data_IF_008727120267
#
_entry.id   IF_008727120267
#
_cell.length_a   1.000
_cell.length_b   1.000
_cell.length_c   1.000
_cell.angle_alpha   90.00
_cell.angle_beta   90.00
_cell.angle_gamma   90.00
#
_symmetry.space_group_name_H-M   'P 1'
#
loop_
_entity.id
_entity.type
_entity.pdbx_description
1 polymer ?
#
# COMPACT_ATOMS: atom_id res chain seq x y z
N UNK A 1 28.01 18.72 -1.81
CA UNK A 1 27.48 18.81 -3.42
C UNK A 1 25.82 19.12 -2.87
N UNK A 2 25.51 19.78 -4.00
CA UNK A 2 24.04 20.22 -4.09
C UNK A 2 23.22 19.08 -5.25
N UNK A 3 22.29 18.64 -5.62
CA UNK A 3 21.76 17.77 -6.59
C UNK A 3 20.27 18.79 -6.97
N UNK A 4 21.09 18.92 -8.42
CA UNK A 4 20.04 19.69 -9.05
C UNK A 4 19.09 18.25 -10.24
N UNK A 5 17.53 18.50 -9.98
CA UNK A 5 16.88 17.73 -10.30
C UNK A 5 15.89 18.27 -11.36
N UNK A 6 15.88 18.05 -12.56
CA UNK A 6 14.66 18.76 -13.62
C UNK A 6 13.83 17.50 -14.18
N UNK A 7 12.81 17.56 -13.53
CA UNK A 7 11.36 17.19 -14.47
C UNK A 7 11.40 16.93 -15.92
N UNK A 8 11.95 18.25 -16.26
CA UNK A 8 11.35 18.86 -17.93
C UNK A 8 12.41 18.54 -18.51
N UNK A 9 13.68 18.16 -18.32
CA UNK A 9 14.83 17.83 -19.09
C UNK A 9 14.35 16.57 -20.30
N UNK A 10 13.81 15.55 -20.12
CA UNK A 10 13.22 14.56 -21.19
C UNK A 10 14.57 13.63 -20.62
N UNK A 11 15.34 13.29 -19.59
CA UNK A 11 16.10 12.53 -19.09
C UNK A 11 15.58 12.12 -17.97
N UNK A 12 15.42 10.36 -17.65
CA UNK A 12 15.05 10.18 -16.36
C UNK A 12 15.81 10.94 -15.23
N UNK A 13 15.63 11.35 -14.09
CA UNK A 13 15.59 11.49 -13.04
C UNK A 13 16.81 10.82 -12.68
N UNK A 14 16.85 9.14 -12.41
CA UNK A 14 17.86 8.78 -12.02
C UNK A 14 19.49 8.74 -12.94
N UNK A 15 18.88 8.97 -14.21
CA UNK A 15 19.96 9.47 -15.39
C UNK A 15 21.09 10.75 -14.40
N UNK A 16 20.20 12.18 -14.17
CA UNK A 16 20.43 13.16 -14.04
C UNK A 16 20.86 13.08 -12.39
N UNK A 17 20.83 12.39 -11.91
CA UNK A 17 21.38 11.98 -10.38
C UNK A 17 22.61 11.38 -10.60
N UNK A 18 22.86 10.22 -11.05
CA UNK A 18 24.03 9.18 -11.77
C UNK A 18 25.31 10.28 -12.34
N UNK A 19 24.91 11.23 -13.42
CA UNK A 19 25.21 12.01 -13.96
C UNK A 19 26.18 12.96 -13.24
N UNK A 20 25.13 13.52 -12.43
CA UNK A 20 25.88 14.47 -11.23
C UNK A 20 26.58 13.61 -10.18
N UNK A 21 26.36 12.99 -9.55
CA UNK A 21 27.51 12.35 -8.44
C UNK A 21 28.32 11.01 -9.35
N UNK A 22 28.57 11.35 -10.56
CA UNK A 22 29.99 10.80 -11.44
C UNK A 22 30.90 11.91 -11.60
N UNK A 23 29.82 12.90 -11.85
CA UNK A 23 30.83 14.32 -11.97
C UNK A 23 31.69 14.65 -10.88
N UNK A 24 30.92 14.97 -9.44
CA UNK A 24 31.50 15.33 -8.49
C UNK A 24 32.35 14.32 -8.19
N UNK A 25 32.08 12.98 -8.54
CA UNK A 25 33.54 12.10 -8.00
C UNK A 25 34.66 12.22 -8.68
N UNK A 26 34.57 12.37 -10.08
CA UNK A 26 35.70 12.73 -11.23
C UNK A 26 36.29 14.20 -10.77
N UNK A 27 35.46 15.51 -10.34
CA UNK A 27 36.30 16.21 -10.30
C UNK A 27 36.85 16.46 -8.63
N UNK A 28 36.76 15.37 -7.92
CA UNK A 28 37.29 15.46 -6.76
C UNK A 28 36.44 16.17 -5.19
N UNK A 29 35.15 16.42 -6.14
CA UNK A 29 34.51 17.15 -4.91
C UNK A 29 33.51 16.03 -4.01
N UNK A 30 33.95 15.02 -4.10
CA UNK A 30 33.54 13.46 -3.09
C UNK A 30 35.03 12.88 -3.14
N UNK A 31 35.46 12.66 -2.25
CA UNK A 31 36.28 11.88 -1.69
C UNK A 31 36.19 10.59 -1.21
N UNK A 32 36.91 10.00 -1.84
CA UNK A 32 37.30 8.40 -1.34
C UNK A 32 37.30 8.35 0.35
N UNK A 33 36.40 8.09 1.44
CA UNK A 33 36.28 7.69 2.57
C UNK A 33 35.32 9.04 3.06
N UNK A 34 34.93 10.28 2.48
CA UNK A 34 34.07 11.14 3.08
C UNK A 34 32.71 10.11 3.26
N UNK A 35 32.00 10.35 4.14
CA UNK A 35 31.21 9.76 4.79
C UNK A 35 29.98 10.76 3.52
N UNK A 36 29.30 9.79 3.14
CA UNK A 36 27.66 10.56 2.05
C UNK A 36 26.66 11.14 2.96
N UNK A 37 26.43 11.71 2.45
CA UNK A 37 24.94 12.38 3.37
C UNK A 37 23.80 11.17 3.49
N UNK A 38 24.09 11.05 4.66
CA UNK A 38 22.90 9.63 5.51
C UNK A 38 21.71 9.49 4.36
N UNK A 39 21.47 8.25 3.84
CA UNK A 39 20.60 7.88 2.90
C UNK A 39 19.24 8.82 3.42
N UNK A 40 18.74 8.92 4.63
CA UNK A 40 17.94 9.84 5.57
C UNK A 40 17.86 11.22 4.47
N UNK A 41 18.93 11.90 4.44
CA UNK A 41 19.73 12.99 3.47
C UNK A 41 19.23 13.52 2.43
N UNK A 42 19.65 12.18 1.80
CA UNK A 42 19.44 12.08 0.32
C UNK A 42 17.92 11.74 -0.06
N UNK A 43 17.06 10.58 0.75
CA UNK A 43 15.97 10.94 0.67
C UNK A 43 14.94 11.76 0.78
N UNK A 44 15.25 12.74 1.84
CA UNK A 44 14.53 13.76 2.07
C UNK A 44 14.39 14.51 1.24
N UNK A 45 15.66 14.97 0.29
CA UNK A 45 16.02 15.73 -0.93
C UNK A 45 15.14 15.25 -2.80
N UNK A 46 15.07 13.83 -2.78
CA UNK A 46 14.14 13.41 -3.76
C UNK A 46 13.12 12.79 -3.39
N UNK A 47 12.70 13.06 -2.62
CA UNK A 47 11.05 12.65 -1.72
C UNK A 47 9.51 12.94 -2.91
N UNK A 48 9.34 11.50 -3.54
CA UNK A 48 8.30 11.24 -4.23
C UNK A 48 8.50 10.65 -5.20
N UNK A 49 8.71 9.42 -4.88
CA UNK A 49 9.01 8.23 -5.35
C UNK A 49 9.61 7.20 -5.33
N UNK A 50 8.79 6.51 -4.40
CA UNK A 50 9.48 5.18 -4.18
C UNK A 50 10.66 4.08 -4.83
N UNK A 51 9.92 4.20 -5.81
CA UNK A 51 10.67 3.20 -6.84
C UNK A 51 12.29 3.62 -7.22
N UNK A 52 12.20 4.81 -7.41
CA UNK A 52 13.82 5.74 -7.83
C UNK A 52 13.89 5.67 -6.29
N UNK A 53 13.98 5.55 -5.49
CA UNK A 53 14.79 5.30 -4.06
C UNK A 53 15.45 4.16 -4.20
N UNK A 54 14.68 3.33 -4.88
CA UNK A 54 15.03 1.27 -4.94
C UNK A 54 16.56 1.53 -6.16
N UNK A 55 16.02 2.28 -6.95
CA UNK A 55 16.90 2.69 -8.24
C UNK A 55 18.34 3.09 -8.22
N UNK A 56 17.84 4.55 -7.26
CA UNK A 56 19.39 4.81 -7.01
C UNK A 56 20.08 4.71 -5.81
N UNK A 57 19.03 3.46 -5.00
CA UNK A 57 20.12 2.86 -3.78
C UNK A 57 21.05 1.93 -4.46
N UNK A 58 20.23 0.80 -5.60
CA UNK A 58 20.87 -0.42 -6.16
C UNK A 58 22.15 0.03 -7.31
N UNK A 59 21.76 1.34 -7.91
CA UNK A 59 22.92 1.68 -8.36
C UNK A 59 24.11 2.62 -7.41
N UNK A 60 24.03 3.16 -6.70
CA UNK A 60 25.01 3.60 -5.80
C UNK A 60 25.56 2.04 -4.85
N UNK A 61 24.91 0.97 -4.93
CA UNK A 61 25.46 -0.09 -3.90
C UNK A 61 26.17 -1.06 -4.86
N UNK A 62 25.86 -0.89 -6.65
CA UNK A 62 26.55 -1.45 -7.52
C UNK A 62 27.66 -1.11 -7.90
N UNK A 63 28.25 0.30 -7.73
CA UNK A 63 29.26 1.09 -8.39
C UNK A 63 30.14 0.66 -7.07
N UNK A 64 30.17 1.35 -5.55
CA UNK A 64 30.33 1.32 -4.46
C UNK A 64 31.19 -0.35 -4.26
N UNK A 65 30.28 -1.27 -5.00
CA UNK A 65 30.92 -2.63 -5.05
C UNK A 65 31.74 -2.91 -6.17
N UNK A 66 31.37 -2.16 -7.47
CA UNK A 66 32.49 -1.78 -8.77
C UNK A 66 34.10 -1.00 -7.90
N UNK A 67 33.59 -0.24 -7.29
CA UNK A 67 35.08 0.53 -6.79
C UNK A 67 35.68 -0.21 -5.76
N UNK A 68 35.69 -1.44 -5.23
CA UNK A 68 36.27 -1.99 -4.56
C UNK A 68 36.00 -2.05 -3.17
N UNK A 69 34.99 -0.69 -2.87
CA UNK A 69 34.98 -0.22 -1.23
C UNK A 69 33.68 -0.97 -0.98
N UNK A 70 33.17 -2.16 -1.16
CA UNK A 70 31.75 -2.89 -0.36
C UNK A 70 32.16 -3.64 0.61
N UNK A 71 33.63 -3.81 1.18
CA UNK A 71 33.97 -4.10 2.79
C UNK A 71 34.32 -2.94 3.39
N UNK A 72 34.04 -1.98 3.06
CA UNK A 72 34.03 -0.60 4.26
C UNK A 72 33.29 -0.11 4.85
N UNK A 73 32.33 -0.72 4.03
CA UNK A 73 30.55 0.26 4.79
C UNK A 73 30.13 -1.26 4.67
N UNK A 74 29.77 -1.45 6.17
CA UNK A 74 28.63 -1.98 6.65
C UNK A 74 27.09 -1.29 6.73
N UNK A 75 27.04 -0.99 4.79
CA UNK A 75 25.47 -0.32 4.92
C UNK A 75 24.72 -1.50 5.41
N UNK A 76 24.38 -0.96 6.15
CA UNK A 76 23.10 -1.88 7.24
C UNK A 76 22.14 -2.61 5.93
N UNK A 77 21.80 -3.51 5.90
CA UNK A 77 20.99 -4.05 4.68
C UNK A 77 19.12 -3.18 4.79
N UNK A 78 19.35 -2.34 5.81
CA UNK A 78 17.89 -1.48 5.94
C UNK A 78 17.83 -0.16 5.41
N UNK A 79 17.93 -0.80 3.73
CA UNK A 79 17.12 0.34 2.71
C UNK A 79 16.05 -0.15 2.57
N UNK A 80 14.97 -0.40 2.87
CA UNK A 80 13.79 0.09 3.03
C UNK A 80 13.40 -1.34 2.09
N UNK A 81 13.67 -1.99 1.82
CA UNK A 81 12.80 -3.80 1.83
C UNK A 81 12.45 -4.29 3.03
N UNK A 82 11.33 -3.37 3.30
CA UNK A 82 10.72 -3.89 5.01
C UNK A 82 10.32 -5.63 4.79
N UNK A 83 10.60 -6.45 5.02
CA UNK A 83 11.00 -7.62 4.90
C UNK A 83 9.74 -8.33 5.26
N UNK A 84 9.40 -9.28 4.01
CA UNK A 84 8.15 -9.96 3.99
C UNK A 84 7.87 -10.24 5.45
N UNK A 85 8.75 -11.07 6.03
CA UNK A 85 8.48 -10.77 7.89
C UNK A 85 7.70 -9.81 8.03
N UNK A 86 8.13 -8.33 7.98
CA UNK A 86 7.65 -7.10 8.85
C UNK A 86 6.34 -6.62 8.62
N UNK A 87 6.07 -7.35 7.19
CA UNK A 87 5.18 -6.80 6.51
C UNK A 87 3.80 -7.56 7.04
N UNK A 88 3.97 -9.47 7.14
CA UNK A 88 3.41 -10.36 8.28
C UNK A 88 3.32 -9.55 9.26
N UNK A 89 4.00 -9.90 10.25
CA UNK A 89 3.72 -9.12 11.48
C UNK A 89 3.52 -7.70 11.72
N UNK A 90 3.27 -6.86 10.75
CA UNK A 90 2.65 -5.90 10.77
C UNK A 90 1.33 -5.98 10.34
N UNK A 91 0.90 -6.76 9.56
CA UNK A 91 -0.53 -7.03 9.20
C UNK A 91 -1.45 -8.03 10.49
N UNK A 92 -0.39 -9.23 10.68
CA UNK A 92 -0.97 -9.45 11.98
C UNK A 92 -1.44 -8.65 13.37
N UNK A 93 -0.09 -7.97 13.39
CA UNK A 93 -0.43 -7.66 14.91
C UNK A 93 -2.07 -6.85 14.90
N UNK A 94 -1.90 -6.02 13.68
CA UNK A 94 -3.15 -5.10 13.56
C UNK A 94 -4.24 -5.96 13.38
N UNK A 95 -4.45 -6.77 13.13
CA UNK A 95 -5.58 -7.66 12.72
C UNK A 95 -6.29 -8.11 13.79
N UNK A 96 -5.52 -8.75 14.94
CA UNK A 96 -5.73 -9.35 15.77
C UNK A 96 -6.62 -8.20 16.55
N UNK A 97 -6.32 -6.90 16.57
CA UNK A 97 -7.22 -5.74 16.93
C UNK A 97 -8.81 -5.73 15.66
N UNK A 98 -8.96 -6.38 15.03
CA UNK A 98 -10.12 -6.21 14.10
C UNK A 98 -10.93 -7.78 14.71
N UNK A 99 -10.31 -8.60 14.51
CA UNK A 99 -11.20 -9.98 15.36
C UNK A 99 -12.27 -9.85 16.05
N UNK A 100 -11.86 -8.65 17.54
CA UNK A 100 -13.21 -8.85 18.69
C UNK A 100 -13.66 -7.63 17.73
N UNK A 101 -13.63 -7.00 17.02
CA UNK A 101 -14.64 -6.37 16.62
C UNK A 101 -15.66 -6.67 15.85
N UNK A 102 -15.14 -7.71 14.56
CA UNK A 102 -16.01 -8.86 14.36
C UNK A 102 -16.95 -9.56 14.72
N UNK A 103 -16.07 -10.38 16.09
CA UNK A 103 -16.96 -11.42 16.70
C UNK A 103 -18.09 -10.38 17.76
N UNK A 104 -18.26 -8.96 17.68
CA UNK A 104 -18.61 -8.74 18.69
C UNK A 104 -20.15 -7.77 17.46
N UNK A 105 -19.53 -7.75 16.29
CA UNK A 105 -21.01 -7.60 15.18
C UNK A 105 -21.38 -8.18 15.12
N UNK A 106 -20.85 -9.45 14.67
CA UNK A 106 -22.24 -10.63 14.25
C UNK A 106 -22.80 -11.31 15.73
N UNK A 107 -21.86 -10.82 16.70
CA UNK A 107 -23.22 -11.35 18.20
C UNK A 107 -24.13 -10.12 18.34
N UNK A 108 -24.44 -9.14 17.91
CA UNK A 108 -24.47 -8.04 17.75
C UNK A 108 -26.37 -8.24 16.56
N UNK A 109 -25.49 -8.56 15.47
CA UNK A 109 -26.60 -9.11 14.23
C UNK A 109 -27.06 -10.47 14.41
N UNK A 110 -26.71 -10.66 15.55
CA UNK A 110 -27.33 -12.58 15.76
C UNK A 110 -28.46 -11.97 17.10
N UNK A 111 -27.89 -10.95 18.07
CA UNK A 111 -29.07 -10.43 18.85
C UNK A 111 -30.62 -9.65 18.50
N UNK A 112 -29.99 -9.34 17.01
CA UNK A 112 -31.41 -8.48 15.93
C UNK A 112 -32.08 -9.61 14.99
N UNK A 113 -31.48 -10.88 15.30
CA UNK A 113 -32.06 -11.81 14.56
C UNK A 113 -31.88 -11.74 13.28
N UNK A 114 -30.77 -11.52 12.77
CA UNK A 114 -29.72 -10.51 11.82
C UNK A 114 -29.20 -11.97 11.34
N UNK A 115 -28.90 -13.10 11.56
CA UNK A 115 -28.36 -13.96 11.36
C UNK A 115 -28.10 -13.98 10.46
N UNK A 116 -26.12 -14.27 10.21
CA UNK A 116 -25.79 -14.70 8.61
C UNK A 116 -25.33 -16.18 8.46
N UNK A 117 -24.53 -16.66 7.72
CA UNK A 117 -23.96 -17.79 7.61
C UNK A 117 -22.86 -18.01 7.81
N UNK A 118 -22.47 -19.29 8.32
CA UNK A 118 -21.16 -19.23 8.55
C UNK A 118 -20.15 -18.98 7.56
N UNK A 119 -20.46 -19.23 6.46
CA UNK A 119 -19.53 -19.06 5.04
C UNK A 119 -19.10 -17.48 4.96
N UNK A 120 -20.74 -16.82 5.07
CA UNK A 120 -20.58 -15.20 4.73
C UNK A 120 -19.44 -14.82 6.14
N UNK A 121 -19.87 -15.40 7.60
CA UNK A 121 -18.83 -14.85 8.19
C UNK A 121 -17.61 -14.97 8.11
N UNK A 122 -17.00 -16.71 7.81
CA UNK A 122 -16.12 -16.71 7.91
C UNK A 122 -14.95 -16.20 6.38
N UNK A 123 -15.64 -15.97 5.30
CA UNK A 123 -15.46 -14.69 4.18
C UNK A 123 -15.14 -13.50 4.47
N UNK A 124 -15.85 -12.76 5.86
CA UNK A 124 -16.02 -11.28 5.84
C UNK A 124 -14.40 -11.54 6.62
N UNK A 125 -14.30 -12.19 7.60
CA UNK A 125 -13.25 -12.23 8.54
C UNK A 125 -11.89 -12.40 7.12
N UNK A 126 -11.52 -13.19 6.02
CA UNK A 126 -10.80 -13.46 5.34
C UNK A 126 -10.72 -11.91 4.56
N UNK A 127 -11.80 -10.93 3.99
CA UNK A 127 -12.06 -10.21 3.70
C UNK A 127 -11.35 -9.21 4.55
N UNK A 128 -11.72 -8.82 5.64
CA UNK A 128 -10.95 -7.98 6.94
C UNK A 128 -9.50 -8.48 6.58
N UNK A 129 -8.96 -9.57 6.94
CA UNK A 129 -7.52 -9.47 6.89
C UNK A 129 -7.02 -8.82 5.49
N UNK A 130 -7.42 -9.50 4.33
CA UNK A 130 -7.27 -8.48 2.93
C UNK A 130 -7.24 -6.95 3.27
N UNK A 131 -8.28 -6.50 3.88
CA UNK A 131 -8.12 -4.86 3.72
C UNK A 131 -7.10 -4.56 5.07
N UNK A 132 -7.08 -5.11 5.89
CA UNK A 132 -5.90 -4.81 6.51
C UNK A 132 -4.25 -4.99 6.35
N UNK A 133 -3.92 -5.76 5.32
CA UNK A 133 -2.57 -6.08 5.19
C UNK A 133 -2.85 -5.19 3.74
N UNK A 134 -3.64 -4.61 3.30
CA UNK A 134 -3.47 -4.06 1.76
C UNK A 134 -3.35 -2.48 2.39
N UNK A 135 -3.88 -2.05 3.69
CA UNK A 135 -2.85 -0.90 4.27
C UNK A 135 -1.57 -1.27 4.69
N UNK A 136 -1.47 -2.31 5.29
CA UNK A 136 0.01 -2.70 5.32
C UNK A 136 0.71 -2.14 4.47
N UNK A 137 0.61 -3.28 3.24
CA UNK A 137 1.55 -3.27 2.09
C UNK A 137 1.80 -1.79 0.98
N UNK A 138 0.60 -0.65 1.60
CA UNK A 138 0.90 0.83 1.08
C UNK A 138 1.71 1.62 1.83
N UNK A 139 2.04 1.04 2.87
CA UNK A 139 2.70 1.71 4.09
C UNK A 139 2.42 2.82 4.85
N UNK A 140 0.68 2.89 4.72
CA UNK A 140 0.08 2.96 5.98
C UNK A 140 0.63 2.75 7.17
N UNK A 141 0.71 3.54 8.72
CA UNK A 141 1.55 3.13 9.91
C UNK A 141 2.49 2.80 10.20
N UNK A 142 3.54 3.39 9.18
CA UNK A 142 5.24 2.87 9.13
C UNK A 142 5.89 4.30 9.85
N UNK A 143 4.71 5.24 9.64
CA UNK A 143 5.26 6.37 10.65
C UNK A 143 4.67 6.45 11.71
N UNK A 144 5.82 6.40 12.91
CA UNK A 144 5.35 7.11 14.30
C UNK A 144 4.68 8.43 14.38
N UNK A 145 4.93 9.22 13.58
CA UNK A 145 4.56 10.67 13.24
C UNK A 145 3.57 11.13 12.26
N UNK A 146 2.43 10.84 12.57
CA UNK A 146 1.26 11.54 11.73
C UNK A 146 1.55 13.07 11.86
N UNK A 147 2.82 13.63 10.56
CA UNK A 147 2.99 14.92 9.73
C UNK A 147 2.21 15.04 8.88
N UNK A 148 1.65 16.14 8.74
CA UNK A 148 0.58 16.16 7.48
C UNK A 148 1.63 17.13 6.45
N UNK A 149 1.71 16.53 4.89
CA UNK A 149 3.30 16.97 4.34
C UNK A 149 2.86 16.43 2.80
N UNK A 150 1.86 17.10 2.26
CA UNK A 150 1.36 16.47 1.03
C UNK A 150 1.99 16.95 -0.13
N UNK A 151 2.58 15.95 -0.77
CA UNK A 151 3.24 16.08 -1.92
C UNK A 151 2.22 15.39 -3.22
N UNK A 152 1.32 16.12 -4.43
CA UNK A 152 0.67 15.55 -4.92
C UNK A 152 1.55 15.10 -6.35
N UNK A 153 1.83 14.28 -6.79
CA UNK A 153 1.99 13.80 -8.38
C UNK A 153 0.77 14.18 -9.36
N UNK A 154 0.63 15.44 -9.68
CA UNK A 154 -0.71 15.44 -10.83
C UNK A 154 -0.48 15.20 -12.09
N UNK A 155 0.85 14.62 -12.42
CA UNK A 155 1.07 14.50 -14.04
C UNK A 155 0.39 13.08 -13.91
N UNK A 156 -0.78 13.10 -14.62
CA UNK A 156 -1.16 11.76 -14.92
C UNK A 156 -0.33 11.10 -15.95
N UNK A 157 -0.07 9.63 -15.87
CA UNK A 157 0.58 8.17 -16.91
C UNK A 157 2.04 8.34 -16.65
N UNK A 158 2.41 9.62 -16.75
CA UNK A 158 4.04 9.66 -16.61
C UNK A 158 4.34 8.43 -15.41
N UNK A 159 4.20 8.48 -14.02
CA UNK A 159 4.20 7.30 -12.96
C UNK A 159 4.16 6.02 -13.82
N UNK A 160 3.25 6.03 -14.50
CA UNK A 160 2.93 4.64 -14.71
C UNK A 160 3.51 4.23 -16.07
N UNK A 161 4.22 5.04 -16.79
CA UNK A 161 5.19 4.88 -17.99
C UNK A 161 6.35 4.62 -17.22
N UNK A 162 7.12 5.35 -16.25
CA UNK A 162 8.25 5.39 -15.65
C UNK A 162 8.47 3.94 -14.65
N UNK A 163 7.41 3.71 -14.78
CA UNK A 163 7.12 2.77 -13.28
C UNK A 163 6.04 1.58 -13.64
N UNK A 164 6.19 0.42 -14.94
CA UNK A 164 4.98 -0.13 -15.06
C UNK A 164 5.08 -1.48 -14.10
N UNK A 165 5.69 -1.66 -13.01
CA UNK A 165 5.87 -2.53 -12.14
C UNK A 165 5.01 -2.04 -11.02
N UNK A 166 5.26 -1.12 -10.74
CA UNK A 166 4.37 -0.59 -9.64
C UNK A 166 3.04 -0.05 -9.89
N UNK A 167 2.87 0.03 -11.49
CA UNK A 167 1.36 0.07 -11.78
C UNK A 167 0.87 -1.43 -11.88
N UNK A 168 1.32 -2.15 -12.52
CA UNK A 168 0.78 -3.79 -12.33
C UNK A 168 0.90 -4.03 -10.16
N UNK A 169 1.42 -3.81 -9.97
CA UNK A 169 1.14 -4.18 -8.60
C UNK A 169 -0.04 -3.43 -7.96
N UNK A 170 0.05 -2.52 -7.95
CA UNK A 170 -1.55 -1.29 -7.71
C UNK A 170 -2.22 -2.06 -7.77
N UNK A 171 -2.84 -2.45 -9.18
CA UNK A 171 -3.94 -3.63 -10.00
C UNK A 171 -4.14 -4.28 -9.48
N UNK A 172 -3.12 -5.30 -8.88
CA UNK A 172 -3.02 -7.03 -8.53
C UNK A 172 -3.77 -6.22 -6.78
N UNK A 173 -3.00 -5.24 -6.44
CA UNK A 173 -3.41 -5.69 -5.41
C UNK A 173 -4.61 -5.13 -4.70
N UNK A 174 -5.66 -4.31 -5.45
CA UNK A 174 -6.87 -3.65 -5.29
C UNK A 174 -8.05 -4.88 -6.02
N UNK A 175 -7.68 -5.98 -7.00
CA UNK A 175 -8.04 -7.18 -7.51
C UNK A 175 -9.41 -7.80 -6.49
N UNK A 176 -8.34 -8.14 -5.57
CA UNK A 176 -9.38 -8.94 -4.13
C UNK A 176 -11.04 -8.04 -3.75
N UNK A 177 -10.04 -6.85 -4.10
CA UNK A 177 -11.42 -5.98 -3.21
C UNK A 177 -12.30 -5.91 -4.27
N UNK A 178 -12.32 -6.19 -5.80
CA UNK A 178 -13.28 -6.04 -6.38
C UNK A 178 -13.91 -7.70 -6.74
N UNK A 179 -13.25 -8.35 -6.30
CA UNK A 179 -13.62 -9.86 -6.59
C UNK A 179 -14.56 -10.20 -4.84
N UNK A 180 -13.80 -9.72 -3.69
CA UNK A 180 -14.75 -9.74 -2.36
C UNK A 180 -15.79 -8.88 -2.53
N UNK A 181 -16.66 -7.96 -3.05
CA UNK A 181 -17.83 -6.67 -2.98
C UNK A 181 -19.14 -8.12 -3.69
N UNK A 182 -18.67 -8.34 -4.58
CA UNK A 182 -20.09 -8.90 -5.45
C UNK A 182 -20.00 -10.30 -4.77
N UNK A 183 -18.62 -10.89 -4.39
CA UNK A 183 -18.87 -12.48 -3.55
C UNK A 183 -20.05 -11.97 -2.34
N UNK A 184 -20.14 -10.97 -1.47
CA UNK A 184 -20.50 -10.76 -0.27
C UNK A 184 -21.83 -10.49 -0.16
N UNK A 185 -21.90 -9.64 -1.11
CA UNK A 185 -22.76 -8.23 -0.73
C UNK A 185 -23.82 -8.33 -2.11
N UNK A 186 -24.85 -9.02 -2.39
CA UNK A 186 -25.84 -8.42 -3.88
C UNK A 186 -25.85 -6.86 -4.44
N UNK A 187 -25.69 -6.07 -3.46
CA UNK A 187 -25.69 -4.21 -4.13
C UNK A 187 -24.56 -4.12 -4.75
N UNK A 188 -23.49 -5.37 -4.93
CA UNK A 188 -22.31 -4.82 -5.87
C UNK A 188 -22.51 -5.87 -6.96
N UNK A 189 -23.11 -6.44 -7.06
CA UNK A 189 -23.29 -6.89 -8.41
C UNK A 189 -23.41 -6.48 -9.87
N UNK A 190 -22.88 -4.72 -9.73
CA UNK A 190 -22.73 -3.75 -10.91
C UNK A 190 -21.57 -3.17 -10.66
N UNK A 191 -20.79 -3.20 -12.02
CA UNK A 191 -19.29 -2.98 -12.16
C UNK A 191 -19.29 -1.38 -11.79
N UNK A 192 -20.47 -0.54 -11.76
CA UNK A 192 -20.04 0.78 -11.05
C UNK A 192 -20.51 0.94 -9.18
N UNK A 193 -20.98 0.01 -8.66
CA UNK A 193 -20.86 0.38 -7.24
C UNK A 193 -19.76 -0.70 -6.87
N UNK A 194 -18.80 -1.17 -7.34
CA UNK A 194 -17.47 -1.48 -6.82
C UNK A 194 -16.59 -0.94 -7.68
N UNK A 195 -16.61 -0.29 -8.99
CA UNK A 195 -15.68 0.87 -9.19
C UNK A 195 -15.83 2.06 -8.11
N UNK A 196 -17.23 2.79 -7.92
CA UNK A 196 -16.86 3.89 -6.83
C UNK A 196 -16.53 3.19 -5.72
N UNK A 197 -16.75 2.22 -5.41
CA UNK A 197 -15.89 1.87 -3.84
C UNK A 197 -14.69 1.48 -4.05
N UNK A 198 -13.97 1.16 -4.62
CA UNK A 198 -12.46 0.92 -5.22
C UNK A 198 -12.21 1.86 -5.06
N UNK A 199 -12.54 3.50 -6.14
CA UNK A 199 -12.37 4.92 -6.14
C UNK A 199 -12.43 5.55 -4.31
N UNK A 200 -13.32 5.45 -3.90
CA UNK A 200 -13.36 5.79 -2.72
C UNK A 200 -12.19 5.34 -1.65
N UNK A 201 -12.13 4.00 -1.55
CA UNK A 201 -11.54 3.69 -0.75
C UNK A 201 -9.47 3.93 -0.89
N UNK A 202 -9.28 4.29 -2.33
CA UNK A 202 -8.29 4.26 -2.88
C UNK A 202 -8.04 5.58 -2.38
N UNK A 203 -8.93 6.47 -2.67
CA UNK A 203 -9.11 7.60 -2.16
C UNK A 203 -8.87 8.19 -0.84
N UNK A 204 -9.33 7.34 0.12
CA UNK A 204 -8.89 7.33 1.68
C UNK A 204 -7.52 6.84 1.92
N UNK A 205 -7.36 5.71 1.02
CA UNK A 205 -5.43 5.66 1.13
C UNK A 205 -4.67 6.52 0.96
N UNK A 206 -4.73 7.13 -0.43
CA UNK A 206 -4.07 8.49 -0.60
C UNK A 206 -4.64 9.68 0.24
N UNK A 207 -5.31 9.89 0.94
CA UNK A 207 -5.65 11.11 2.13
C UNK A 207 -5.01 10.72 3.32
N UNK A 208 -4.90 9.58 3.38
CA UNK A 208 -3.99 8.78 4.88
C UNK A 208 -2.47 9.17 4.27
N UNK A 209 -2.20 8.76 3.40
CA UNK A 209 -0.68 8.41 2.88
C UNK A 209 -0.29 9.72 2.95
N UNK A 210 -1.15 11.20 2.69
CA UNK A 210 -0.21 12.66 2.84
C UNK A 210 -0.30 13.16 4.74
N UNK A 211 -0.80 12.37 5.26
CA UNK A 211 -0.60 12.32 6.91
C UNK A 211 0.62 11.42 7.12
N UNK A 212 1.35 11.07 6.65
CA UNK A 212 2.58 9.71 6.94
C UNK A 212 3.40 10.67 5.75
N UNK A 213 4.24 9.37 5.05
CA UNK A 213 5.13 10.01 3.95
C UNK A 213 4.98 10.88 3.46
N UNK A 214 3.63 11.62 2.99
CA UNK A 214 3.39 12.72 2.58
C UNK A 214 3.45 12.40 0.81
N UNK A 215 3.85 11.56 0.46
CA UNK A 215 3.27 11.34 -1.00
C UNK A 215 1.75 10.77 -1.68
N UNK A 216 1.37 11.25 -2.61
CA UNK A 216 -0.17 10.98 -2.93
C UNK A 216 0.03 10.97 -4.72
N UNK A 217 -0.53 10.10 -5.62
CA UNK A 217 -0.64 9.81 -6.75
C UNK A 217 -1.86 9.57 -7.16
N UNK A 218 -2.29 10.51 -8.33
CA UNK A 218 -3.30 10.43 -9.15
C UNK A 218 -3.40 8.85 -10.01
N UNK A 219 -2.19 8.68 -10.39
CA UNK A 219 -2.03 7.14 -10.70
C UNK A 219 -2.43 5.86 -10.07
N UNK A 220 -1.76 6.45 -8.73
CA UNK A 220 -2.23 4.99 -7.44
C UNK A 220 -4.12 4.83 -7.72
N UNK A 221 -4.72 6.36 -7.73
CA UNK A 221 -5.98 6.07 -7.63
C UNK A 221 -6.92 5.26 -8.89
N UNK A 222 -5.69 5.70 -10.26
CA UNK A 222 -6.68 5.32 -11.59
C UNK A 222 -6.22 3.78 -11.22
N UNK A 223 -5.18 3.19 -10.92
CA UNK A 223 -4.69 1.93 -10.91
C UNK A 223 -5.53 0.71 -10.37
N UNK A 224 -4.93 1.83 -9.23
CA UNK A 224 -6.35 0.65 -7.82
C UNK A 224 -7.76 1.01 -8.82
N UNK A 225 -8.35 1.66 -8.98
CA UNK A 225 -9.83 1.57 -9.47
C UNK A 225 -10.17 0.49 -10.68
N UNK A 226 -8.85 0.95 -11.08
CA UNK A 226 -8.82 -0.30 -12.32
C UNK A 226 -8.56 -1.89 -11.99
N UNK A 227 -7.63 -1.76 -11.02
CA UNK A 227 -7.90 -3.44 -10.07
C UNK A 227 -9.23 -4.01 -9.65
N UNK A 228 -9.97 -2.91 -8.94
CA UNK A 228 -11.43 -3.43 -8.16
C UNK A 228 -12.18 -3.10 -9.69
N UNK A 229 -12.24 -3.08 -10.85
CA UNK A 229 -13.22 -3.69 -11.98
C UNK A 229 -12.36 -4.87 -12.44
N UNK A 230 -11.12 -4.99 -12.62
CA UNK A 230 -10.99 -6.26 -12.84
C UNK A 230 -11.28 -7.50 -12.06
N UNK A 231 -10.99 -7.00 -10.76
CA UNK A 231 -11.56 -8.11 -9.64
C UNK A 231 -13.55 -8.15 -9.99
N UNK A 232 -13.91 -7.26 -10.11
CA UNK A 232 -15.49 -7.68 -10.60
C UNK A 232 -15.17 -8.52 -12.07
N UNK A 233 -14.65 -8.45 -12.86
CA UNK A 233 -14.28 -9.33 -14.37
C UNK A 233 -14.35 -10.96 -13.86
N UNK A 234 -13.28 -11.13 -13.02
CA UNK A 234 -12.83 -12.44 -12.14
C UNK A 234 -14.12 -12.88 -11.24
N UNK A 235 -14.92 -12.13 -10.64
CA UNK A 235 -15.95 -12.67 -9.78
C UNK A 235 -17.17 -13.12 -11.26
N UNK A 236 -17.24 -12.19 -12.04
CA UNK A 236 -18.01 -12.66 -12.91
C UNK A 236 -18.57 -13.90 -13.53
N UNK A 237 -16.51 -14.18 -14.14
CA UNK A 237 -16.31 -15.61 -14.53
C UNK A 237 -16.18 -16.42 -13.56
N UNK A 238 -15.97 -16.68 -12.17
CA UNK A 238 -15.59 -17.41 -11.40
C UNK A 238 -17.35 -17.80 -11.14
N UNK A 239 -18.17 -16.77 -10.64
CA UNK A 239 -19.65 -16.70 -10.03
C UNK A 239 -20.61 -17.74 -11.13
N UNK A 240 -20.24 -18.23 -12.71
CA UNK A 240 -20.71 -19.02 -13.26
C UNK A 240 -20.42 -20.33 -13.21
N UNK A 241 -18.89 -20.59 -12.69
CA UNK A 241 -18.55 -21.96 -12.29
C UNK A 241 -18.94 -22.86 -10.71
N UNK A 242 -19.51 -21.33 -9.88
CA UNK A 242 -19.80 -21.51 -8.36
C UNK A 242 -20.92 -22.46 -8.35
N UNK A 243 -20.88 -23.37 -7.68
CA UNK A 243 -22.61 -24.13 -7.57
C UNK A 243 -24.15 -22.91 -7.16
N UNK A 244 -25.04 -23.14 -6.97
CA UNK A 244 -25.79 -21.64 -6.40
C UNK A 244 -26.21 -21.61 -4.78
N UNK A 245 -25.78 -23.21 -4.31
CA UNK A 245 -26.08 -22.45 -2.77
C UNK A 245 -24.62 -22.43 -1.88
N UNK A 246 -23.49 -22.22 -2.46
CA UNK A 246 -22.48 -21.80 -2.03
C UNK A 246 -22.81 -20.05 -2.05
N UNK A 247 -23.13 -19.77 -3.49
CA UNK A 247 -22.93 -18.70 -3.62
C UNK A 247 -24.27 -18.05 -2.63
N UNK A 248 -25.18 -18.42 -2.52
CA UNK A 248 -26.19 -18.08 -1.43
C UNK A 248 -25.88 -18.00 0.04
N UNK A 249 -24.84 -18.82 0.73
CA UNK A 249 -24.19 -18.92 1.69
C UNK A 249 -23.30 -18.34 2.24
N UNK A 250 -22.25 -17.61 0.89
CA UNK A 250 -21.41 -16.91 1.11
C UNK A 250 -21.84 -15.32 1.04
N UNK A 251 -22.98 -14.88 0.35
CA UNK A 251 -23.92 -13.64 0.42
C UNK A 251 -24.73 -13.71 1.67
N UNK A 252 -24.55 -11.95 1.93
CA UNK A 252 -25.11 -11.31 3.02
C UNK A 252 -26.54 -11.32 2.79
N UNK A 253 -27.48 -11.42 4.00
CA UNK A 253 -28.78 -11.57 4.24
C UNK A 253 -29.39 -10.68 5.50
N UNK A 254 -30.27 -10.13 4.95
CA UNK A 254 -31.19 -8.69 6.36
C UNK A 254 -30.37 -7.63 6.65
N UNK A 255 -28.96 -7.51 6.42
CA UNK A 255 -28.14 -6.22 6.43
C UNK A 255 -27.71 -5.35 5.22
N UNK A 256 -27.27 -4.06 5.70
CA UNK A 256 -26.91 -3.09 4.64
C UNK A 256 -25.61 -3.35 4.55
N UNK A 257 -25.20 -3.82 3.39
CA UNK A 257 -24.30 -4.06 2.45
C UNK A 257 -23.31 -2.87 2.67
N UNK A 258 -23.83 -1.57 2.45
CA UNK A 258 -23.20 -0.15 2.62
C UNK A 258 -22.26 0.03 3.67
N UNK A 259 -23.45 0.22 4.76
CA UNK A 259 -23.02 0.43 6.03
C UNK A 259 -21.92 -0.64 6.51
N UNK A 260 -22.39 -1.76 5.96
CA UNK A 260 -21.21 -2.61 6.65
C UNK A 260 -19.96 -2.46 6.22
N UNK A 261 -19.98 -2.63 5.03
CA UNK A 261 -18.32 -2.18 4.37
C UNK A 261 -17.95 -1.04 4.79
N UNK A 262 -18.38 0.14 4.95
CA UNK A 262 -17.90 1.07 5.65
C UNK A 262 -17.22 1.04 6.75
N UNK A 263 -18.34 0.53 7.45
CA UNK A 263 -17.69 0.13 9.08
C UNK A 263 -16.39 -0.62 9.10
N UNK A 264 -16.24 -1.63 8.36
CA UNK A 264 -15.35 -2.29 8.55
C UNK A 264 -14.04 -1.48 7.53
N UNK A 265 -14.56 -0.79 6.87
CA UNK A 265 -12.96 -0.15 6.25
C UNK A 265 -12.82 1.21 6.78
N UNK A 266 -13.66 1.80 7.98
CA UNK A 266 -13.37 2.77 8.98
C UNK A 266 -12.67 2.52 10.06
N UNK A 267 -13.02 0.72 10.50
CA UNK A 267 -12.42 0.46 11.53
C UNK A 267 -11.43 -0.21 11.31
N UNK A 268 -10.74 -0.83 10.09
CA UNK A 268 -9.48 -1.06 9.23
C UNK A 268 -8.60 0.11 9.55
N UNK A 269 -8.77 1.51 8.64
CA UNK A 269 -8.39 2.54 8.97
C UNK A 269 -8.13 2.86 10.62
N UNK A 270 -9.23 3.28 11.25
CA UNK A 270 -8.57 3.55 12.73
C UNK A 270 -7.72 2.91 13.61
N UNK A 271 -8.05 1.17 13.34
CA UNK A 271 -6.73 0.52 14.17
C UNK A 271 -6.07 0.86 13.48
N UNK A 272 -5.17 0.44 12.18
CA UNK A 272 -4.08 0.65 11.17
C UNK A 272 -3.27 1.82 11.66
N UNK A 273 -3.97 3.32 12.18
CA UNK A 273 -3.75 4.39 12.02
C UNK A 273 -3.34 4.44 13.76
N UNK A 274 -3.70 3.78 14.85
CA UNK A 274 -3.97 4.02 16.08
C UNK A 274 -3.35 2.53 16.86
N UNK A 275 -4.05 1.86 16.85
CA UNK A 275 -3.82 0.45 17.91
C UNK A 275 -2.51 -0.25 17.58
N UNK A 276 -2.46 -0.40 15.94
CA UNK A 276 -1.24 -0.46 15.14
C UNK A 276 0.20 -0.31 15.56
N UNK A 277 -0.30 0.37 15.05
CA UNK A 277 0.67 1.83 15.60
C UNK A 277 1.73 1.70 16.05
N UNK A 278 0.56 1.95 17.66
CA UNK A 278 1.40 2.11 18.96
C UNK A 278 1.86 0.39 19.29
N UNK A 279 1.21 -0.68 19.10
CA UNK A 279 1.65 -1.96 19.06
C UNK A 279 2.82 -2.44 18.79
N UNK A 280 2.62 -1.82 17.32
CA UNK A 280 4.14 -2.22 16.87
C UNK A 280 5.39 -1.62 17.08
N UNK A 281 5.74 -0.34 17.57
CA UNK A 281 6.37 0.29 18.09
C UNK A 281 6.54 0.55 19.63
N UNK A 282 5.21 0.43 20.53
CA UNK A 282 6.34 0.29 21.83
C UNK A 282 5.64 -0.98 22.52
N UNK A 283 5.09 -2.23 21.98
CA UNK A 283 5.16 -3.33 22.32
C UNK A 283 5.77 -4.66 21.76
N UNK A 284 5.99 -4.29 20.70
CA UNK A 284 6.99 -5.52 19.35
C UNK A 284 8.55 -4.70 19.38
N UNK A 285 8.61 -3.45 19.74
CA UNK A 285 10.08 -2.70 19.34
C UNK A 285 10.51 -3.02 17.85
N UNK A 286 9.35 -3.24 16.82
CA UNK A 286 9.48 -3.58 15.49
C UNK A 286 9.54 -1.77 14.55
N UNK A 287 10.49 -1.02 14.28
CA UNK A 287 11.03 -0.17 14.05
C UNK A 287 9.76 0.36 12.19
#
# INVERSE_FOLDING_TARGET
>A
MKLIISNVSGVPIYEQIKQQIKAAILSGELQAEETLPSLRTLTISIMGIPSLLMTVFCLLYEKMLNAGMGNKFEFDKEIIMIPISDILIRSISGYVFMVPVFVLYFLWLKKLGRTQSFLHTAAVFVFGYYLFGLLTVTGIGFTSTMTFRPNISWTPFIGMITGPIDTILNIILFVPLGFFLPLLYKKYHHMKTVALTGFLFSLAVEIVQMFGWGSSDINDLMTNTAGACIGFLVYCLLSRILPANLKKQLQSSRVNAVAEVLLFAICTFAIMVTAQTWFVHDVLNVP
#
